data_IF_019261516141
#
_entry.id   IF_019261516141
#
_cell.length_a   1.000
_cell.length_b   1.000
_cell.length_c   1.000
_cell.angle_alpha   90.00
_cell.angle_beta   90.00
_cell.angle_gamma   90.00
#
_symmetry.space_group_name_H-M   'P 1'
#
loop_
_entity.id
_entity.type
_entity.pdbx_description
1 polymer ?
#
# COMPACT_ATOMS: atom_id res chain seq x y z
N UNK A 1 9.82 -13.09 -21.49
CA UNK A 1 11.06 -13.44 -21.69
C UNK A 1 11.70 -14.40 -22.04
N UNK A 2 13.15 -14.67 -22.53
CA UNK A 2 13.89 -16.08 -23.26
C UNK A 2 14.65 -16.07 -22.98
N UNK A 3 15.24 -16.95 -22.59
CA UNK A 3 17.28 -17.21 -22.14
C UNK A 3 17.75 -18.26 -23.59
N UNK A 4 18.77 -17.40 -23.51
CA UNK A 4 19.44 -18.49 -24.71
C UNK A 4 20.44 -18.95 -24.11
N UNK A 5 20.50 -20.66 -24.53
CA UNK A 5 21.19 -21.26 -23.85
C UNK A 5 22.97 -21.01 -24.97
N UNK A 6 24.22 -20.95 -25.11
CA UNK A 6 25.44 -21.60 -25.79
C UNK A 6 25.40 -22.50 -26.30
N UNK A 7 24.23 -23.32 -26.36
CA UNK A 7 24.25 -24.62 -26.95
C UNK A 7 22.99 -25.33 -26.85
N UNK A 8 23.20 -26.58 -28.05
CA UNK A 8 21.76 -27.10 -28.24
C UNK A 8 21.18 -27.81 -26.69
N UNK A 9 21.86 -27.97 -25.91
CA UNK A 9 21.26 -28.76 -24.26
C UNK A 9 21.01 -27.35 -23.10
N UNK A 10 20.22 -26.93 -22.42
CA UNK A 10 19.93 -26.23 -20.98
C UNK A 10 20.82 -27.05 -20.28
N UNK A 11 22.14 -26.15 -19.93
CA UNK A 11 23.16 -27.05 -18.73
C UNK A 11 22.66 -26.51 -17.50
N UNK A 12 22.50 -27.06 -16.25
CA UNK A 12 22.63 -26.83 -14.92
C UNK A 12 23.45 -25.03 -14.27
N UNK A 13 24.60 -24.76 -14.89
CA UNK A 13 24.78 -23.83 -14.36
C UNK A 13 24.45 -22.36 -15.42
N UNK A 14 23.90 -22.71 -16.35
CA UNK A 14 22.91 -21.81 -17.02
C UNK A 14 21.72 -21.36 -16.43
N UNK A 15 21.19 -22.22 -16.38
CA UNK A 15 19.95 -22.72 -15.09
C UNK A 15 19.90 -21.67 -13.88
N UNK A 16 21.05 -21.67 -13.03
CA UNK A 16 21.52 -21.51 -11.90
C UNK A 16 21.87 -19.81 -12.03
N UNK A 17 22.49 -19.26 -13.35
CA UNK A 17 22.65 -17.88 -13.58
C UNK A 17 21.78 -17.21 -13.93
N UNK A 18 20.66 -17.89 -14.45
CA UNK A 18 19.42 -17.23 -14.58
C UNK A 18 18.50 -16.85 -13.69
N UNK A 19 18.68 -17.73 -13.05
CA UNK A 19 17.57 -18.27 -11.90
C UNK A 19 18.38 -16.47 -10.82
N UNK A 20 19.62 -16.40 -10.43
CA UNK A 20 20.22 -15.40 -10.16
C UNK A 20 19.62 -14.07 -10.82
N UNK A 21 20.05 -14.08 -12.03
CA UNK A 21 19.58 -12.78 -12.39
C UNK A 21 18.45 -12.32 -12.58
N UNK A 22 17.39 -13.66 -12.27
CA UNK A 22 15.57 -13.35 -12.58
C UNK A 22 15.42 -12.47 -10.65
N UNK A 23 16.47 -13.37 -9.89
CA UNK A 23 16.11 -12.89 -8.46
C UNK A 23 16.43 -11.50 -7.90
N UNK A 24 17.69 -11.06 -9.10
CA UNK A 24 18.28 -9.79 -9.14
C UNK A 24 17.34 -8.64 -9.70
N UNK A 25 16.47 -9.38 -10.98
CA UNK A 25 15.44 -8.32 -11.46
C UNK A 25 14.07 -8.45 -10.88
N UNK A 26 13.47 -9.18 -10.00
CA UNK A 26 12.65 -8.96 -8.64
C UNK A 26 13.25 -8.32 -7.64
N UNK A 27 14.38 -8.19 -7.12
CA UNK A 27 15.02 -7.51 -6.36
C UNK A 27 14.60 -5.87 -6.76
N UNK A 28 15.28 -5.84 -8.07
CA UNK A 28 15.16 -4.33 -8.08
C UNK A 28 13.52 -4.37 -8.84
N UNK A 29 12.68 -4.86 -9.09
CA UNK A 29 11.20 -4.78 -9.26
C UNK A 29 10.89 -4.39 -7.63
N UNK A 30 11.08 -5.14 -6.43
CA UNK A 30 11.07 -4.86 -4.92
C UNK A 30 11.85 -3.61 -4.67
N UNK A 31 12.91 -3.32 -4.89
CA UNK A 31 13.43 -2.33 -4.67
C UNK A 31 12.79 -0.33 -5.08
N UNK A 32 11.94 -0.72 -6.14
CA UNK A 32 11.30 0.15 -6.57
C UNK A 32 10.31 0.95 -5.33
N UNK A 33 10.04 -0.22 -4.67
CA UNK A 33 9.12 -0.44 -3.58
C UNK A 33 9.65 -0.25 -2.49
N UNK A 34 10.65 -0.74 -2.29
CA UNK A 34 11.57 -0.70 -0.71
C UNK A 34 12.05 0.25 0.03
N UNK A 35 12.38 1.57 -0.48
CA UNK A 35 13.34 2.50 -0.15
C UNK A 35 13.54 3.72 0.14
N UNK A 36 12.02 3.91 -0.30
CA UNK A 36 11.71 5.94 0.36
C UNK A 36 10.28 5.93 1.02
N UNK A 37 9.50 4.85 1.42
CA UNK A 37 8.33 5.09 1.96
C UNK A 37 8.72 4.07 3.25
N UNK A 38 8.88 4.71 4.03
CA UNK A 38 8.87 4.14 5.56
C UNK A 38 7.57 3.82 5.57
N UNK A 39 7.34 3.14 6.15
CA UNK A 39 5.92 2.39 5.65
C UNK A 39 5.04 3.13 6.17
N UNK A 40 3.75 4.41 6.00
CA UNK A 40 3.49 5.14 6.42
C UNK A 40 2.30 4.58 7.70
N UNK A 41 2.36 3.70 7.96
CA UNK A 41 1.84 2.91 8.85
C UNK A 41 2.19 3.21 10.18
N UNK A 42 3.80 3.31 10.12
CA UNK A 42 4.83 3.49 11.19
C UNK A 42 4.96 4.63 11.57
N UNK A 43 4.38 6.05 10.86
CA UNK A 43 4.17 7.29 10.84
C UNK A 43 3.40 7.81 11.67
N UNK A 44 2.21 6.90 11.98
CA UNK A 44 1.22 7.14 12.63
C UNK A 44 0.93 6.14 13.90
N UNK A 45 1.21 5.07 13.72
CA UNK A 45 0.96 3.85 15.00
C UNK A 45 2.37 2.86 15.44
N UNK A 46 2.29 3.28 16.37
CA UNK A 46 3.63 1.97 16.95
C UNK A 46 3.52 0.73 16.26
N UNK A 47 4.86 -0.10 16.51
CA UNK A 47 4.47 -1.32 16.04
C UNK A 47 4.59 -2.13 16.86
N UNK A 48 3.88 -1.98 18.08
CA UNK A 48 3.05 -2.86 19.25
C UNK A 48 1.34 -2.82 18.95
N UNK A 49 0.94 -1.85 18.19
CA UNK A 49 -0.43 -1.06 17.83
C UNK A 49 -0.65 -2.13 16.39
N UNK A 50 0.53 -2.00 15.17
CA UNK A 50 0.48 -2.91 14.11
C UNK A 50 0.09 -4.03 13.79
N UNK A 51 1.17 -4.88 15.05
CA UNK A 51 1.09 -6.32 15.60
C UNK A 51 -0.58 -6.58 16.27
N UNK A 52 -1.33 -5.61 16.48
CA UNK A 52 -2.32 -6.03 16.63
C UNK A 52 -3.77 -5.59 15.10
N UNK A 53 -3.03 -5.55 14.52
CA UNK A 53 -4.39 -4.90 13.28
C UNK A 53 -3.94 -6.12 12.23
N UNK A 54 -4.70 -7.00 11.78
CA UNK A 54 -4.89 -7.35 10.61
C UNK A 54 -4.26 -7.09 9.43
N UNK A 55 -3.28 -7.93 8.68
CA UNK A 55 -2.76 -7.38 7.38
C UNK A 55 -3.91 -7.02 6.72
N UNK A 56 -4.77 -7.36 6.56
CA UNK A 56 -6.21 -7.20 5.43
C UNK A 56 -6.26 -5.53 5.76
N UNK A 57 -6.70 -5.30 7.53
CA UNK A 57 -6.99 -4.07 7.34
C UNK A 57 -5.40 -3.06 7.55
N UNK A 58 -4.36 -3.29 7.47
CA UNK A 58 -3.18 -2.69 7.76
C UNK A 58 -3.35 -2.30 5.43
N UNK A 59 -3.08 -3.19 4.90
CA UNK A 59 -3.27 -2.87 3.87
C UNK A 59 -4.20 -1.82 3.40
N UNK A 60 -5.47 -1.86 3.53
CA UNK A 60 -6.39 -1.26 3.27
C UNK A 60 -6.51 0.26 3.93
N UNK A 61 -5.80 0.49 5.27
CA UNK A 61 -5.09 1.34 6.18
C UNK A 61 -4.23 2.50 5.35
N UNK A 62 -3.24 1.55 4.59
CA UNK A 62 -2.31 2.28 3.71
C UNK A 62 -3.06 3.30 2.88
N UNK A 63 -3.73 2.30 1.92
CA UNK A 63 -4.67 3.30 1.21
C UNK A 63 -4.59 4.57 1.80
N UNK A 64 -5.68 4.44 2.67
CA UNK A 64 -6.73 5.44 3.38
C UNK A 64 -5.61 6.66 4.01
N UNK A 65 -4.26 6.45 4.61
CA UNK A 65 -3.75 7.55 5.06
C UNK A 65 -3.19 8.21 3.89
N UNK A 66 -2.83 7.58 3.04
CA UNK A 66 -2.16 8.14 1.23
C UNK A 66 -3.06 9.20 1.10
N UNK A 67 -4.75 8.84 0.85
CA UNK A 67 -5.18 9.66 0.52
C UNK A 67 -5.50 10.87 1.19
N UNK A 68 -5.37 11.02 2.40
CA UNK A 68 -5.56 11.75 3.67
C UNK A 68 -4.71 12.77 3.85
N UNK A 69 -3.28 12.49 3.55
CA UNK A 69 -1.98 13.01 3.56
C UNK A 69 -1.94 14.02 2.42
N UNK A 70 -2.86 13.50 1.31
CA UNK A 70 -2.61 14.40 -0.13
C UNK A 70 -3.83 14.94 -0.27
N UNK A 71 -5.18 15.21 0.74
CA UNK A 71 -6.56 15.76 0.30
C UNK A 71 -6.07 17.18 1.31
N UNK A 72 -6.60 17.54 1.60
CA UNK A 72 -6.27 19.31 2.07
C UNK A 72 -7.69 19.27 3.33
N UNK A 73 -8.94 18.62 2.74
CA UNK A 73 -9.86 18.39 4.05
C UNK A 73 -10.38 16.95 4.09
N UNK A 74 -10.72 16.86 5.42
CA UNK A 74 -11.99 15.26 5.32
C UNK A 74 -12.81 15.53 4.20
N UNK A 75 -13.45 15.52 3.83
CA UNK A 75 -14.20 15.74 2.82
C UNK A 75 -14.14 15.95 1.13
N UNK A 76 -13.16 15.93 0.76
CA UNK A 76 -11.67 15.87 0.05
C UNK A 76 -11.42 14.18 -0.09
N UNK A 77 -10.86 14.04 0.87
CA UNK A 77 -10.39 12.21 1.12
C UNK A 77 -11.55 11.33 1.19
N UNK A 78 -12.80 12.15 1.77
CA UNK A 78 -14.00 11.30 1.88
C UNK A 78 -14.38 10.97 0.16
N UNK A 79 -14.74 12.29 -0.70
CA UNK A 79 -15.04 12.14 -1.32
C UNK A 79 -14.23 11.32 -2.81
N UNK A 80 -13.01 10.88 -2.63
CA UNK A 80 -12.12 10.22 -3.18
C UNK A 80 -11.99 8.73 -2.91
N UNK A 81 -12.53 8.54 -1.63
CA UNK A 81 -12.08 7.60 -1.16
C UNK A 81 -13.58 6.39 -1.51
N UNK A 82 -14.70 7.37 -1.21
CA UNK A 82 -15.96 6.99 -1.27
C UNK A 82 -16.54 7.37 -3.05
N UNK A 83 -16.14 7.60 -3.87
CA UNK A 83 -16.42 8.39 -4.74
C UNK A 83 -17.09 7.31 -5.90
N UNK A 84 -17.75 6.21 -5.48
CA UNK A 84 -18.66 5.03 -6.26
C UNK A 84 -19.56 5.15 -5.78
N UNK A 85 -19.70 4.60 -4.16
CA UNK A 85 -20.46 4.55 -3.42
C UNK A 85 -21.44 5.17 -2.78
N UNK A 86 -20.92 6.63 -3.06
CA UNK A 86 -21.27 7.94 -2.79
C UNK A 86 -22.63 8.54 -4.05
N UNK A 87 -22.34 7.72 -4.63
CA UNK A 87 -23.22 8.06 -5.89
C UNK A 87 -24.36 7.37 -5.69
N UNK A 88 -24.16 6.32 -5.05
CA UNK A 88 -25.60 5.18 -4.34
C UNK A 88 -26.50 5.60 -3.20
N UNK A 89 -26.49 6.97 -2.51
CA UNK A 89 -26.64 6.98 -1.06
C UNK A 89 -26.87 8.53 -0.95
N UNK A 90 -28.04 8.53 -0.46
CA UNK A 90 -29.13 9.69 -0.49
C UNK A 90 -28.61 10.71 0.62
N UNK A 91 -27.83 10.18 1.53
CA UNK A 91 -27.00 11.42 2.51
C UNK A 91 -25.14 10.74 2.50
N UNK A 92 -25.11 12.45 1.90
CA UNK A 92 -23.47 12.38 1.61
C UNK A 92 -22.42 13.07 2.28
N UNK A 93 -22.37 12.25 3.11
CA UNK A 93 -21.57 12.33 4.57
C UNK A 93 -20.60 12.06 4.95
N UNK A 94 -19.81 11.83 3.28
CA UNK A 94 -18.34 10.95 3.46
C UNK A 94 -17.24 11.14 4.45
N UNK A 95 -17.62 12.55 4.79
CA UNK A 95 -16.45 12.90 5.85
C UNK A 95 -16.42 12.26 7.40
N UNK A 96 -17.56 11.85 7.43
CA UNK A 96 -18.03 11.08 8.89
C UNK A 96 -17.20 9.73 8.44
N UNK A 97 -17.62 9.17 7.83
CA UNK A 97 -17.25 7.82 7.34
C UNK A 97 -15.90 7.69 7.48
N UNK A 98 -14.96 8.50 6.67
CA UNK A 98 -13.31 8.66 7.32
C UNK A 98 -13.07 8.88 8.40
N UNK A 99 -13.43 9.76 9.19
CA UNK A 99 -13.68 9.73 10.58
C UNK A 99 -13.88 8.66 11.60
N UNK A 100 -14.94 8.07 11.05
CA UNK A 100 -15.07 6.78 12.00
C UNK A 100 -14.26 5.39 11.48
N UNK A 101 -13.67 5.70 10.56
CA UNK A 101 -12.70 4.54 9.95
C UNK A 101 -11.45 4.76 10.64
N UNK A 102 -10.74 6.49 10.79
CA UNK A 102 -9.37 6.15 11.19
C UNK A 102 -10.07 6.16 12.96
N UNK A 103 -11.00 5.93 13.63
CA UNK A 103 -11.44 6.26 14.49
C UNK A 103 -11.16 4.68 15.27
N UNK A 104 -11.19 3.66 14.55
CA UNK A 104 -11.16 2.54 14.34
C UNK A 104 -9.93 2.03 15.00
N UNK A 105 -8.98 2.59 14.31
CA UNK A 105 -7.33 2.65 14.56
C UNK A 105 -6.50 3.67 15.47
N UNK A 106 -7.78 4.00 16.07
CA UNK A 106 -7.17 5.31 17.03
C UNK A 106 -6.52 6.70 16.42
N UNK A 107 -6.97 6.72 14.76
CA UNK A 107 -6.52 7.80 14.37
C UNK A 107 -7.49 8.44 14.46
N UNK A 108 -7.60 10.34 14.24
CA UNK A 108 -7.72 11.17 14.03
C UNK A 108 -7.12 11.87 12.74
N UNK A 109 -8.29 12.90 12.09
CA UNK A 109 -8.10 13.54 10.88
C UNK A 109 -6.95 14.90 11.47
N UNK A 110 -7.11 15.45 12.86
CA UNK A 110 -6.13 16.43 13.60
C UNK A 110 -4.79 15.44 12.82
N UNK A 111 -4.48 14.16 13.46
CA UNK A 111 -3.06 13.48 12.85
C UNK A 111 -2.11 13.76 11.00
N UNK A 112 -3.29 14.14 10.45
CA UNK A 112 -2.92 14.74 9.20
C UNK A 112 -2.13 16.54 8.91
N UNK A 113 -2.51 16.86 9.69
CA UNK A 113 -3.00 18.30 9.35
C UNK A 113 -1.63 19.02 10.51
#
# INVERSE_FOLDING_TARGET
MATLSQGELIRRDAVEKEIQRLKQLWLIQDESYNDKDADILLSYLSPEQLEQIDEFDQIQLRGVLKVCENSKSMAEAGRQLFSVSRQQRNTTNDSDRVKKYLARFGLSWNNFQ
#
